data_IF_050663642495
#
_entry.id   IF_050663642495
#
_cell.length_a   1.000
_cell.length_b   1.000
_cell.length_c   1.000
_cell.angle_alpha   90.00
_cell.angle_beta   90.00
_cell.angle_gamma   90.00
#
_symmetry.space_group_name_H-M   'P 1'
#
loop_
_entity.id
_entity.type
_entity.pdbx_description
1 polymer ?
#
# COMPACT_ATOMS: atom_id res chain seq x y z
N UNK A 1 5.29 -6.46 -6.05
CA UNK A 1 7.24 -6.22 -5.44
C UNK A 1 8.00 -7.25 -4.67
N UNK A 2 7.09 -7.56 -3.43
CA UNK A 2 7.95 -8.42 -2.31
C UNK A 2 8.03 -9.70 -2.79
N UNK A 3 7.34 -10.40 -3.67
CA UNK A 3 7.21 -11.72 -4.44
C UNK A 3 8.27 -11.80 -5.51
N UNK A 4 8.53 -11.02 -6.37
CA UNK A 4 9.49 -10.74 -6.86
C UNK A 4 10.75 -10.27 -6.73
N UNK A 5 11.17 -9.68 -5.52
CA UNK A 5 12.09 -9.66 -5.19
C UNK A 5 12.84 -10.81 -3.74
N UNK A 6 11.75 -11.73 -3.02
CA UNK A 6 11.30 -12.95 -2.65
C UNK A 6 12.15 -14.35 -3.36
N UNK A 7 11.78 -14.43 -4.45
CA UNK A 7 11.38 -15.38 -5.41
C UNK A 7 11.73 -15.36 -6.36
N UNK A 8 12.25 -14.74 -7.15
CA UNK A 8 12.81 -14.01 -8.17
C UNK A 8 13.67 -13.25 -8.51
N UNK A 9 14.90 -13.39 -7.27
CA UNK A 9 15.70 -12.64 -6.83
C UNK A 9 17.38 -12.29 -8.13
N UNK A 10 17.32 -13.38 -8.75
CA UNK A 10 17.93 -13.60 -10.02
C UNK A 10 18.02 -12.82 -11.33
N UNK A 11 16.59 -12.58 -11.54
CA UNK A 11 15.87 -12.13 -12.43
C UNK A 11 15.71 -10.52 -12.00
N UNK A 12 15.01 -10.15 -10.93
CA UNK A 12 14.71 -9.25 -9.99
C UNK A 12 15.95 -8.67 -9.49
N UNK A 13 17.00 -7.83 -9.91
CA UNK A 13 18.11 -7.21 -9.48
C UNK A 13 17.98 -5.99 -8.27
N UNK A 14 16.63 -5.27 -8.43
CA UNK A 14 16.78 -4.36 -7.09
C UNK A 14 14.78 -4.18 -6.84
N UNK A 15 14.90 -3.84 -5.85
CA UNK A 15 13.18 -3.67 -5.42
C UNK A 15 13.19 -2.03 -4.76
N UNK A 16 12.34 -1.46 -5.60
CA UNK A 16 11.83 -0.56 -3.67
C UNK A 16 10.27 0.10 -3.14
N UNK A 17 9.83 -0.36 -2.08
CA UNK A 17 8.56 0.28 -1.82
C UNK A 17 8.47 0.62 -0.42
N UNK A 18 6.96 1.18 -0.76
CA UNK A 18 6.73 2.39 0.42
C UNK A 18 5.69 1.81 1.30
N UNK A 19 5.32 0.40 1.03
CA UNK A 19 4.23 -0.67 2.11
C UNK A 19 5.05 -1.79 2.38
N UNK A 20 5.23 -2.32 3.43
CA UNK A 20 5.39 -3.31 3.96
C UNK A 20 5.68 -3.51 5.41
N UNK A 21 4.33 -4.09 5.59
CA UNK A 21 3.78 -4.14 7.26
C UNK A 21 4.91 -5.16 7.75
N UNK A 22 5.46 -4.35 8.96
CA UNK A 22 6.49 -5.29 9.64
C UNK A 22 6.21 -4.81 10.60
N UNK A 23 6.82 -5.22 12.15
CA UNK A 23 7.25 -5.18 13.46
C UNK A 23 8.27 -4.87 13.65
N UNK A 24 8.91 -3.91 14.85
CA UNK A 24 10.31 -3.91 14.81
C UNK A 24 10.72 -4.79 15.80
N UNK A 25 11.86 -5.77 15.87
CA UNK A 25 12.20 -6.94 16.67
C UNK A 25 12.69 -6.83 17.96
N UNK A 26 12.04 -6.08 18.44
CA UNK A 26 12.16 -5.59 20.03
C UNK A 26 10.93 -5.90 20.62
N UNK A 27 10.61 -5.93 21.89
CA UNK A 27 9.15 -5.63 22.81
C UNK A 27 8.59 -4.22 22.56
N UNK A 28 7.30 -4.35 23.10
CA UNK A 28 6.77 -2.72 22.82
C UNK A 28 7.34 -1.91 23.23
N UNK A 29 7.61 -2.09 24.79
CA UNK A 29 8.61 -1.32 25.73
C UNK A 29 9.54 -0.70 25.37
N UNK A 30 10.53 -1.12 24.69
CA UNK A 30 11.44 -0.61 23.70
C UNK A 30 11.42 0.14 22.04
N UNK A 31 9.89 0.17 21.85
CA UNK A 31 9.55 1.18 20.40
C UNK A 31 9.88 2.48 20.89
N UNK A 32 10.39 3.27 19.48
CA UNK A 32 10.55 4.84 19.47
C UNK A 32 9.23 4.93 19.63
N UNK A 33 9.01 6.25 19.65
CA UNK A 33 7.36 7.03 19.60
C UNK A 33 7.02 6.90 18.09
N UNK A 34 7.93 6.81 16.78
CA UNK A 34 7.55 6.41 15.70
C UNK A 34 6.82 5.29 15.38
N UNK A 35 7.49 4.67 16.44
CA UNK A 35 6.96 2.84 15.97
C UNK A 35 5.31 2.48 16.80
N UNK A 36 5.35 3.20 17.70
CA UNK A 36 4.29 3.28 18.78
C UNK A 36 2.88 3.86 17.81
N UNK A 37 3.32 4.82 17.44
CA UNK A 37 2.41 6.22 16.34
C UNK A 37 2.18 5.17 15.31
N UNK A 38 2.92 4.53 14.54
CA UNK A 38 3.03 3.83 13.09
C UNK A 38 1.94 2.42 13.69
N UNK A 39 2.00 1.42 14.36
CA UNK A 39 1.52 0.79 15.31
C UNK A 39 -0.14 1.28 15.37
N UNK A 40 -0.62 2.58 16.25
CA UNK A 40 -1.74 3.32 15.94
C UNK A 40 -2.02 3.39 14.70
N UNK A 41 -1.50 3.64 14.06
CA UNK A 41 -1.81 4.23 12.77
C UNK A 41 -2.68 2.88 12.06
N UNK A 42 -1.60 1.50 11.72
CA UNK A 42 -2.08 0.12 11.64
C UNK A 42 -3.49 0.23 12.34
N UNK A 43 -3.56 -0.07 13.65
CA UNK A 43 -4.64 -0.28 14.55
C UNK A 43 -6.13 0.64 14.00
N UNK A 44 -5.69 1.58 13.84
CA UNK A 44 -6.93 2.17 13.24
C UNK A 44 -7.29 2.10 11.89
N UNK A 45 -6.39 1.88 11.31
CA UNK A 45 -6.93 1.21 9.55
C UNK A 45 -7.67 -0.03 9.92
N UNK A 46 -6.91 -1.22 10.55
CA UNK A 46 -7.63 -2.49 10.55
C UNK A 46 -8.62 -2.92 11.45
N UNK A 47 -8.67 -1.96 12.69
CA UNK A 47 -10.05 -1.92 13.28
C UNK A 47 -9.90 -3.19 14.15
N UNK A 48 -10.79 -3.14 14.80
CA UNK A 48 -11.36 -4.38 15.58
C UNK A 48 -12.60 -5.43 15.24
N UNK A 49 -12.88 -6.84 15.35
CA UNK A 49 -13.46 -7.76 15.04
C UNK A 49 -14.91 -6.42 15.41
N UNK A 50 -15.48 -6.23 14.28
CA UNK A 50 -17.31 -5.86 14.88
C UNK A 50 -17.29 -4.11 14.38
N UNK A 51 -15.92 -3.87 13.87
CA UNK A 51 -15.60 -2.59 14.19
C UNK A 51 -14.32 -1.94 13.54
N UNK A 52 -14.67 -2.59 11.65
CA UNK A 52 -13.74 -2.75 11.01
C UNK A 52 -13.74 -1.67 9.84
N UNK A 53 -14.20 -0.40 10.22
CA UNK A 53 -14.78 1.16 9.35
C UNK A 53 -13.95 0.98 8.35
N UNK A 54 -12.93 0.88 8.25
CA UNK A 54 -11.84 0.96 7.15
C UNK A 54 -11.53 -0.33 5.82
N UNK A 55 -12.05 -1.31 6.54
CA UNK A 55 -11.46 -2.91 5.79
C UNK A 55 -13.09 -2.85 5.07
N UNK A 56 -14.15 -2.40 5.33
CA UNK A 56 -14.85 -2.60 4.61
C UNK A 56 -15.18 -3.16 3.29
N UNK A 57 -14.73 -2.04 2.28
CA UNK A 57 -13.62 -2.59 0.75
C UNK A 57 -13.29 -3.32 0.56
N UNK A 58 -12.26 -4.13 1.67
CA UNK A 58 -11.52 -5.69 1.28
C UNK A 58 -12.38 -6.46 1.40
N UNK A 59 -13.01 -6.55 2.69
CA UNK A 59 -13.65 -7.41 2.85
C UNK A 59 -14.88 -8.23 1.81
N UNK A 60 -15.16 -7.01 1.27
CA UNK A 60 -16.45 -6.86 0.12
C UNK A 60 -15.78 -7.88 -0.97
N UNK A 61 -14.79 -7.03 -1.29
CA UNK A 61 -13.98 -7.82 -2.84
C UNK A 61 -13.38 -8.92 -2.13
N UNK A 62 -13.07 -9.26 -1.49
CA UNK A 62 -12.65 -10.99 -1.01
C UNK A 62 -13.78 -11.69 -1.34
N UNK A 63 -14.68 -11.51 -0.73
CA UNK A 63 -16.00 -12.21 -0.67
C UNK A 63 -17.21 -12.21 -1.78
N UNK A 64 -17.31 -10.86 -2.51
CA UNK A 64 -18.31 -10.80 -3.15
C UNK A 64 -18.09 -9.72 -4.21
N UNK A 65 -17.00 -9.45 -4.93
CA UNK A 65 -16.67 -8.68 -5.92
C UNK A 65 -17.25 -8.81 -7.02
N UNK A 66 -18.19 -9.94 -7.17
CA UNK A 66 -19.27 -9.67 -8.66
C UNK A 66 -20.19 -8.84 -8.10
N UNK A 67 -20.99 -9.15 -6.73
CA UNK A 67 -22.14 -8.15 -6.44
C UNK A 67 -22.14 -6.39 -6.51
N UNK A 68 -20.58 -6.20 -6.07
CA UNK A 68 -20.22 -5.02 -5.51
C UNK A 68 -19.94 -4.19 -6.86
N UNK A 69 -19.07 -5.25 -7.88
CA UNK A 69 -18.59 -5.25 -9.18
C UNK A 69 -19.74 -4.48 -10.53
N UNK A 70 -20.52 -5.50 -10.02
CA UNK A 70 -22.39 -5.50 -11.02
C UNK A 70 -22.61 -3.66 -10.69
N UNK A 71 -23.12 -3.57 -9.36
CA UNK A 71 -23.32 -2.32 -8.66
C UNK A 71 -22.46 -0.78 -9.03
N UNK A 72 -21.50 -1.12 -9.54
CA UNK A 72 -20.55 0.11 -10.05
C UNK A 72 -20.52 0.03 -11.37
N UNK A 73 -21.29 -1.14 -12.43
CA UNK A 73 -21.17 -1.14 -13.71
C UNK A 73 -21.87 0.11 -14.72
N UNK A 74 -23.23 0.62 -14.42
CA UNK A 74 -23.39 1.56 -14.56
C UNK A 74 -23.27 3.00 -14.51
N UNK A 75 -22.75 3.12 -13.24
CA UNK A 75 -22.94 5.05 -12.69
C UNK A 75 -21.56 5.00 -12.36
N UNK A 76 -20.57 5.78 -12.75
CA UNK A 76 -19.41 6.27 -11.89
C UNK A 76 -19.46 7.16 -10.64
N UNK A 77 -20.54 7.47 -10.39
CA UNK A 77 -20.84 8.12 -8.99
C UNK A 77 -20.69 6.40 -7.48
N UNK A 78 -20.76 5.68 -7.83
CA UNK A 78 -20.54 4.39 -7.00
C UNK A 78 -19.24 3.98 -6.47
N UNK A 79 -18.66 4.45 -8.12
CA UNK A 79 -17.24 3.95 -8.06
C UNK A 79 -16.22 5.31 -7.74
N UNK A 80 -16.84 6.12 -7.59
CA UNK A 80 -16.19 7.64 -6.73
C UNK A 80 -16.31 7.94 -5.54
N UNK A 81 -17.77 7.40 -4.86
CA UNK A 81 -17.93 6.98 -3.63
C UNK A 81 -16.53 6.13 -2.99
N UNK A 82 -17.02 4.84 -3.77
CA UNK A 82 -16.06 3.59 -3.37
C UNK A 82 -14.65 4.23 -2.95
N UNK A 83 -13.77 4.57 -4.21
CA UNK A 83 -12.51 4.96 -4.65
C UNK A 83 -12.31 6.28 -3.66
N UNK A 84 -12.84 7.23 -4.05
CA UNK A 84 -12.50 8.71 -3.62
C UNK A 84 -12.89 8.55 -1.94
N UNK A 85 -13.35 8.02 -1.47
CA UNK A 85 -13.05 7.79 0.26
C UNK A 85 -12.40 7.10 0.52
N UNK A 86 -11.14 6.22 -0.39
CA UNK A 86 -10.03 5.58 0.12
C UNK A 86 -8.82 6.67 -0.26
N UNK A 87 -9.07 7.28 -1.27
CA UNK A 87 -8.20 8.70 -1.22
C UNK A 87 -8.37 9.73 -0.54
N UNK A 88 -9.48 9.96 0.05
CA UNK A 88 -9.93 11.13 1.10
C UNK A 88 -8.93 10.23 2.62
N UNK A 89 -9.33 9.41 2.88
CA UNK A 89 -8.79 8.48 4.36
C UNK A 89 -7.45 8.33 4.04
N UNK A 90 -6.84 8.31 2.64
CA UNK A 90 -5.43 7.52 3.51
C UNK A 90 -4.63 8.53 2.85
N UNK A 91 -4.56 9.63 2.34
CA UNK A 91 -3.52 11.04 1.81
C UNK A 91 -3.47 11.08 3.04
N UNK A 92 -2.08 12.75 3.36
CA UNK A 92 -1.40 13.14 4.17
C UNK A 92 -2.73 13.75 4.57
N UNK A 93 -3.21 14.11 5.56
CA UNK A 93 -3.86 15.29 6.17
C UNK A 93 -4.15 16.43 5.62
N UNK A 94 -2.59 16.82 5.22
CA UNK A 94 -3.20 18.48 4.25
C UNK A 94 -3.36 17.99 3.01
N UNK A 95 -3.79 17.03 2.30
CA UNK A 95 -4.40 16.75 1.46
C UNK A 95 -5.56 16.42 1.35
N UNK A 96 -6.10 16.46 2.39
CA UNK A 96 -7.23 15.88 2.49
C UNK A 96 -8.59 17.02 1.55
N UNK A 97 -8.31 17.85 1.15
CA UNK A 97 -9.20 19.45 0.82
C UNK A 97 -9.31 18.74 -0.21
N UNK A 98 -11.13 18.33 -0.08
CA UNK A 98 -11.90 18.23 -1.67
C UNK A 98 -12.13 19.32 -2.09
N UNK A 99 -11.66 20.76 -1.72
CA UNK A 99 -11.88 22.07 -2.34
C UNK A 99 -10.54 22.45 -3.61
N UNK A 100 -9.43 21.80 -2.85
CA UNK A 100 -8.68 21.41 -4.31
C UNK A 100 -8.93 20.72 -5.27
N UNK A 101 -8.65 22.08 -6.34
CA UNK A 101 -9.14 21.09 -7.99
C UNK A 101 -7.81 20.10 -8.37
N UNK A 102 -6.81 20.08 -8.00
CA UNK A 102 -5.96 18.97 -8.15
C UNK A 102 -6.25 17.62 -7.74
N UNK A 103 -6.27 17.85 -6.03
CA UNK A 103 -6.59 16.96 -5.62
C UNK A 103 -8.07 15.94 -6.12
N UNK A 104 -9.01 16.71 -6.55
CA UNK A 104 -10.31 16.42 -7.22
C UNK A 104 -10.17 16.04 -8.79
N UNK A 105 -9.03 16.61 -9.08
CA UNK A 105 -9.21 16.25 -10.89
C UNK A 105 -8.64 14.79 -10.89
N UNK A 106 -7.39 14.57 -9.84
CA UNK A 106 -6.96 13.38 -9.69
C UNK A 106 -8.03 12.26 -9.45
N UNK A 107 -8.61 11.99 -8.31
CA UNK A 107 -9.74 11.20 -7.88
C UNK A 107 -10.61 11.08 -9.37
N UNK A 108 -10.98 12.26 -9.44
CA UNK A 108 -12.32 12.26 -11.13
C UNK A 108 -11.21 11.55 -12.19
N UNK A 109 -10.29 11.65 -12.45
CA UNK A 109 -9.26 10.74 -13.47
C UNK A 109 -9.41 9.17 -13.25
N UNK A 110 -8.52 9.08 -11.63
CA UNK A 110 -8.56 7.28 -11.85
C UNK A 110 -10.35 6.94 -11.58
N UNK A 111 -11.43 7.55 -10.83
CA UNK A 111 -12.77 6.66 -11.47
C UNK A 111 -13.24 6.80 -13.22
N UNK A 112 -12.61 7.87 -13.91
CA UNK A 112 -12.94 7.47 -15.48
C UNK A 112 -12.03 6.68 -15.33
N UNK A 113 -11.05 6.06 -15.18
CA UNK A 113 -10.27 5.05 -15.90
C UNK A 113 -10.44 3.42 -15.27
N UNK A 114 -11.64 3.71 -14.32
CA UNK A 114 -12.12 2.35 -13.66
C UNK A 114 -13.55 1.91 -14.74
N UNK A 115 -14.20 3.12 -14.86
CA UNK A 115 -15.13 3.47 -15.10
C UNK A 115 -15.50 3.17 -16.70
N UNK A 116 -14.17 3.64 -17.52
CA UNK A 116 -14.27 3.50 -18.98
C UNK A 116 -13.61 2.70 -19.28
N UNK A 117 -12.78 1.86 -18.59
CA UNK A 117 -11.79 0.83 -18.98
C UNK A 117 -12.90 -0.72 -18.72
N UNK A 118 -12.95 -1.57 -19.68
CA UNK A 118 -13.92 -2.14 -19.97
C UNK A 118 -12.85 -3.43 -19.52
N UNK A 119 -13.78 -4.61 -18.70
CA UNK A 119 -14.92 -5.06 -19.28
C UNK A 119 -15.99 -4.27 -18.10
N UNK A 120 -15.56 -4.03 -16.52
CA UNK A 120 -15.65 -3.38 -15.71
C UNK A 120 -14.70 -3.42 -14.41
N UNK A 121 -14.84 -2.78 -13.43
CA UNK A 121 -14.46 -2.03 -11.96
C UNK A 121 -14.41 -3.63 -12.11
N UNK A 122 -15.29 -4.68 -11.90
CA UNK A 122 -14.99 -5.75 -11.18
C UNK A 122 -13.63 -6.62 -11.56
N UNK A 123 -13.34 -6.28 -12.19
CA UNK A 123 -11.44 -6.94 -12.74
C UNK A 123 -10.70 -6.78 -12.50
N UNK A 124 -10.68 -5.81 -11.37
CA UNK A 124 -10.03 -4.76 -10.94
C UNK A 124 -9.84 -5.27 -9.18
N UNK A 125 -11.12 -5.39 -8.74
CA UNK A 125 -11.45 -6.34 -7.65
C UNK A 125 -10.93 -7.80 -7.32
N UNK A 126 -10.59 -8.49 -8.84
CA UNK A 126 -10.77 -9.96 -8.60
C UNK A 126 -9.38 -10.49 -8.20
N UNK A 127 -8.21 -9.43 -7.74
CA UNK A 127 -7.08 -9.63 -6.85
C UNK A 127 -7.06 -10.05 -5.69
N UNK A 128 -7.78 -8.92 -5.11
CA UNK A 128 -8.49 -9.46 -3.69
C UNK A 128 -9.02 -10.86 -3.03
N UNK A 129 -9.90 -11.08 -4.60
CA UNK A 129 -10.80 -12.62 -4.13
C UNK A 129 -9.87 -13.73 -4.50
N UNK A 130 -9.23 -13.27 -5.68
CA UNK A 130 -8.14 -14.77 -6.19
C UNK A 130 -6.62 -14.44 -5.08
N UNK A 131 -6.08 -13.93 -4.49
CA UNK A 131 -5.11 -14.06 -3.61
C UNK A 131 -5.36 -14.61 -2.42
N UNK A 132 -6.46 -14.69 -1.56
CA UNK A 132 -6.95 -15.28 -0.55
C UNK A 132 -6.93 -16.71 -0.68
N UNK A 133 -6.81 -17.20 -2.46
CA UNK A 133 -7.53 -18.23 -2.60
C UNK A 133 -6.61 -19.50 -3.77
N UNK A 134 -5.34 -18.07 -3.46
CA UNK A 134 -4.10 -19.33 -4.51
C UNK A 134 -4.05 -19.73 -3.19
N UNK A 135 -3.40 -21.03 -3.57
CA UNK A 135 -2.66 -22.35 -2.44
C UNK A 135 -1.36 -21.99 -2.02
N UNK A 136 -0.63 -21.24 -2.61
CA UNK A 136 0.59 -20.62 -2.12
C UNK A 136 -0.03 -19.35 -0.98
N UNK A 137 -0.85 -18.84 -0.94
CA UNK A 137 -0.90 -17.41 -0.20
C UNK A 137 -0.73 -17.59 1.05
N UNK A 138 -1.05 -18.47 1.63
CA UNK A 138 -0.48 -19.11 3.40
C UNK A 138 0.91 -19.33 3.42
N UNK A 139 1.83 -19.67 2.71
CA UNK A 139 2.92 -19.82 2.68
C UNK A 139 3.42 -18.71 2.54
N UNK A 140 3.01 -18.14 1.30
CA UNK A 140 3.86 -16.47 1.07
C UNK A 140 3.79 -15.73 2.02
N UNK A 141 2.34 -15.62 2.63
CA UNK A 141 2.64 -14.95 4.02
C UNK A 141 3.39 -15.14 5.11
N UNK A 142 3.85 -16.46 5.04
CA UNK A 142 5.02 -16.68 6.22
C UNK A 142 6.01 -16.03 6.31
N UNK A 143 6.70 -15.53 6.97
CA UNK A 143 8.01 -14.97 7.17
C UNK A 143 9.03 -15.16 6.20
N UNK A 144 9.24 -16.79 6.56
CA UNK A 144 10.08 -17.61 5.54
C UNK A 144 10.09 -17.49 4.03
N UNK A 145 8.73 -16.79 3.55
CA UNK A 145 8.44 -17.10 1.79
C UNK A 145 8.67 -15.98 1.33
N UNK A 146 8.55 -15.46 2.25
CA UNK A 146 8.29 -13.46 1.72
C UNK A 146 9.65 -12.91 2.32
N UNK A 147 10.59 -13.37 2.38
CA UNK A 147 11.85 -12.72 2.85
C UNK A 147 12.08 -12.05 1.34
N UNK A 148 12.58 -10.75 1.56
CA UNK A 148 12.64 -10.23 -0.14
C UNK A 148 14.26 -10.43 -0.04
N UNK A 149 14.69 -11.30 -0.73
CA UNK A 149 16.32 -11.60 -1.01
C UNK A 149 17.26 -10.26 -1.57
N UNK A 150 16.14 -10.12 -2.99
CA UNK A 150 17.10 -9.21 -3.86
C UNK A 150 16.94 -8.01 -3.14
N UNK A 151 18.44 -7.08 -3.16
CA UNK A 151 18.30 -5.76 -2.61
C UNK A 151 17.47 -4.96 -2.68
N UNK A 152 16.65 -4.50 -1.53
CA UNK A 152 15.79 -3.57 -1.41
C UNK A 152 15.90 -1.79 -0.85
N UNK A 153 14.78 -1.06 -1.00
CA UNK A 153 14.80 0.45 -0.80
C UNK A 153 13.61 0.22 0.10
N UNK A 154 13.38 0.99 0.67
CA UNK A 154 12.07 1.48 1.39
C UNK A 154 11.79 2.63 2.00
N UNK A 155 10.78 3.57 1.51
CA UNK A 155 10.36 4.40 1.68
C UNK A 155 9.52 4.59 2.82
N UNK A 156 9.49 4.90 3.84
CA UNK A 156 8.65 4.69 5.09
C UNK A 156 8.15 6.99 5.23
N UNK A 157 6.86 6.76 5.42
CA UNK A 157 5.78 8.22 5.16
C UNK A 157 4.54 7.67 6.31
N UNK A 158 4.71 9.08 6.77
CA UNK A 158 3.85 9.36 8.38
C UNK A 158 2.71 8.34 8.11
N UNK A 159 2.13 9.29 7.08
CA UNK A 159 0.40 8.98 7.09
C UNK A 159 -0.20 7.61 6.10
N UNK A 160 0.94 6.93 5.93
CA UNK A 160 0.59 5.61 5.35
C UNK A 160 0.21 4.35 6.13
N UNK A 161 -0.60 3.16 5.75
CA UNK A 161 -1.39 2.57 6.41
C UNK A 161 -0.39 1.99 7.30
N UNK A 162 0.66 1.55 7.20
CA UNK A 162 1.21 1.20 8.36
C UNK A 162 3.38 1.84 7.61
N UNK A 163 3.40 2.58 8.21
CA UNK A 163 4.70 3.19 8.42
C UNK A 163 5.65 2.42 9.04
N UNK A 164 6.72 2.54 8.45
CA UNK A 164 7.50 1.23 8.87
C UNK A 164 9.09 1.71 9.41
N UNK A 165 9.11 1.56 10.46
CA UNK A 165 10.65 1.96 10.55
C UNK A 165 11.80 1.28 10.24
N UNK A 166 13.34 1.35 10.06
CA UNK A 166 14.22 1.00 9.40
C UNK A 166 14.67 -0.50 9.95
N UNK A 167 14.63 -0.59 11.02
CA UNK A 167 14.79 -1.79 11.83
C UNK A 167 13.45 -2.68 11.68
N UNK A 168 12.63 -2.80 11.65
CA UNK A 168 11.09 -3.05 11.37
C UNK A 168 11.57 -3.75 9.60
N UNK A 169 11.74 -2.53 8.70
CA UNK A 169 11.78 -2.61 7.13
C UNK A 169 13.37 -4.07 7.11
N UNK A 170 14.15 -3.98 8.03
CA UNK A 170 15.31 -4.82 8.26
C UNK A 170 14.62 -6.43 8.30
N UNK A 171 13.58 -6.53 8.73
CA UNK A 171 13.38 -7.89 9.29
C UNK A 171 12.25 -9.06 8.12
N UNK A 172 12.20 -7.85 7.07
CA UNK A 172 11.02 -8.17 5.91
C UNK A 172 12.32 -8.70 4.38
N UNK A 173 13.27 -8.23 4.93
CA UNK A 173 14.34 -8.33 3.56
C UNK A 173 15.90 -7.92 3.80
N UNK A 174 16.59 -7.90 2.63
CA UNK A 174 17.68 -7.24 2.45
C UNK A 174 17.84 -5.72 2.04
N UNK A 175 17.24 -5.36 3.22
CA UNK A 175 17.10 -3.75 3.01
C UNK A 175 18.40 -2.96 3.14
N UNK A 176 18.71 -2.65 1.89
CA UNK A 176 19.89 -1.79 1.50
C UNK A 176 19.95 0.08 1.61
N UNK A 177 18.70 0.39 1.79
CA UNK A 177 18.32 1.76 1.39
C UNK A 177 17.07 1.84 1.95
N UNK A 178 16.93 3.27 2.83
CA UNK A 178 15.66 3.19 3.67
C UNK A 178 15.88 4.74 4.30
N UNK A 179 14.66 5.72 3.40
CA UNK A 179 14.64 6.71 3.74
C UNK A 179 13.32 6.69 4.82
N UNK A 180 12.97 8.13 6.03
CA UNK A 180 11.54 8.31 6.48
C UNK A 180 11.84 9.27 6.41
N UNK A 181 10.09 9.73 6.33
CA UNK A 181 9.78 11.14 6.22
C UNK A 181 8.09 11.55 7.27
N UNK A 182 8.45 12.44 7.48
CA UNK A 182 7.23 13.04 8.78
C UNK A 182 5.85 13.65 7.69
N UNK A 183 5.84 13.12 6.13
CA UNK A 183 4.70 13.43 5.63
C UNK A 183 4.38 12.62 4.48
N UNK A 184 3.35 13.04 3.67
CA UNK A 184 2.90 11.64 2.75
C UNK A 184 2.12 10.75 3.51
N UNK A 185 1.10 10.48 2.38
CA UNK A 185 0.36 8.87 3.01
C UNK A 185 0.44 8.05 1.78
N UNK A 186 -0.31 7.19 1.97
CA UNK A 186 -0.65 6.14 0.97
C UNK A 186 -0.58 5.85 -0.59
N UNK A 187 -0.96 7.23 -0.98
CA UNK A 187 -0.66 7.50 -2.48
C UNK A 187 0.54 8.66 -2.71
N UNK A 188 1.52 8.57 -2.24
CA UNK A 188 2.40 9.52 -2.52
C UNK A 188 3.09 9.81 -3.40
N UNK A 189 2.37 8.47 -4.32
CA UNK A 189 3.24 8.94 -6.17
C UNK A 189 2.24 9.86 -6.61
N UNK A 190 0.96 10.00 -5.97
CA UNK A 190 0.07 11.17 -6.52
C UNK A 190 0.14 12.50 -5.74
N UNK A 191 0.68 12.18 -4.20
CA UNK A 191 0.43 13.35 -3.24
C UNK A 191 1.61 14.10 -3.33
N UNK A 192 3.28 13.07 -3.80
CA UNK A 192 4.44 13.86 -4.07
C UNK A 192 5.67 13.11 -4.76
N UNK A 193 4.82 13.57 -6.13
CA UNK A 193 5.11 12.67 -6.99
C UNK A 193 7.18 12.87 -7.21
N UNK A 194 7.48 14.07 -7.24
CA UNK A 194 8.69 14.93 -7.23
C UNK A 194 9.72 13.72 -6.35
N UNK A 195 9.36 13.88 -4.95
CA UNK A 195 10.16 13.00 -4.03
C UNK A 195 9.90 11.29 -4.76
N UNK A 196 9.07 10.71 -4.69
CA UNK A 196 8.94 9.41 -5.00
C UNK A 196 9.83 9.47 -6.20
N UNK A 197 10.18 10.16 -7.41
CA UNK A 197 10.82 10.18 -8.51
C UNK A 197 12.66 10.36 -7.80
N UNK A 198 12.91 11.34 -6.85
CA UNK A 198 14.12 11.31 -5.95
C UNK A 198 14.28 10.36 -5.60
N UNK A 199 13.76 9.79 -4.44
CA UNK A 199 13.74 8.71 -3.48
C UNK A 199 13.83 7.03 -4.69
N UNK A 200 13.18 6.90 -5.90
CA UNK A 200 13.79 5.84 -6.56
C UNK A 200 15.02 5.82 -7.19
N UNK A 201 15.56 7.37 -7.74
CA UNK A 201 16.78 7.41 -8.23
C UNK A 201 17.93 7.44 -7.14
N UNK A 202 17.79 7.84 -6.34
CA UNK A 202 18.94 7.97 -4.81
C UNK A 202 18.71 6.43 -4.70
N UNK A 203 17.73 5.70 -4.60
CA UNK A 203 17.91 4.10 -3.78
C UNK A 203 18.68 3.22 -5.01
N UNK A 204 17.73 3.42 -6.47
CA UNK A 204 18.49 2.07 -7.28
C UNK A 204 20.08 2.56 -7.66
N UNK A 205 20.17 3.87 -7.91
CA UNK A 205 21.76 4.27 -8.03
C UNK A 205 22.79 3.63 -6.77
N UNK A 206 22.05 3.24 -5.48
CA UNK A 206 22.84 2.87 -4.65
C UNK A 206 23.14 1.51 -4.47
N UNK A 207 21.68 1.00 -4.48
CA UNK A 207 21.34 -0.99 -4.29
C UNK A 207 21.37 -1.38 -5.85
N UNK A 208 21.59 -0.98 -7.14
CA UNK A 208 21.21 -1.65 -8.28
C UNK A 208 22.88 -1.71 -8.83
N UNK A 209 23.32 -2.96 -8.80
CA UNK A 209 24.57 -3.44 -9.10
C UNK A 209 24.42 -4.58 -10.32
N UNK A 210 25.35 -4.01 -11.07
CA UNK A 210 24.86 -4.68 -12.63
C UNK A 210 25.76 -6.45 -12.30
#
# INVERSE_FOLDING_TARGET
MRELGANYSTTCKAVHTNMCPSLPPVPEDQWTERETNAQQMTDWWLGTPGNEKHMGYAIEMRTRPQTIGIAFSDNPIGIMCFVGEKYHELVDPKYRDLSDKRFMDDILTTVCLYFFTSPSIMTSMLCYYNNVRHEDYVEFNSKSKNYIKAPFGFSSYRWDITPTSERAAKTTGNCQWFRERDYGGHFIALEQPAEVVEDLRDCFTKIYKQ
#
